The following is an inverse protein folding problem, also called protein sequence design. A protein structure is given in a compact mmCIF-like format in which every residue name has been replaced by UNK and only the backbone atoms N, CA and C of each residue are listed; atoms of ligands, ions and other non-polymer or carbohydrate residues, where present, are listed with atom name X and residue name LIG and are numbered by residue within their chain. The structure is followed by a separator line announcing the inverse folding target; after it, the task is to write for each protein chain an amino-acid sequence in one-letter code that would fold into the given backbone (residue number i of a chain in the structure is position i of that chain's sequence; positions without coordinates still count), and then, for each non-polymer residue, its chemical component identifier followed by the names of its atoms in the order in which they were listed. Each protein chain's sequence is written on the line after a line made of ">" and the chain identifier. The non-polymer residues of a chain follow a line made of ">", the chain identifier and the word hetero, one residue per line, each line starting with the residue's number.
data_IF_745878320565
#
_entry.id   IF_745878320565
#
_cell.length_a   1.000
_cell.length_b   1.000
_cell.length_c   1.000
_cell.angle_alpha   90.00
_cell.angle_beta   90.00
_cell.angle_gamma   90.00
#
_symmetry.space_group_name_H-M   'P 1'
#
loop_
_entity.id
_entity.type
_entity.pdbx_description
1 polymer ?
#
# COMPACT_ATOMS: atom_id res chain seq x y z
N UNK A 1 31.20 27.63 -43.87
CA UNK A 1 30.97 26.04 -43.32
C UNK A 1 31.16 25.93 -42.36
N UNK A 2 31.30 26.29 -41.50
CA UNK A 2 32.04 25.84 -39.88
C UNK A 2 30.88 26.42 -38.64
N UNK A 3 29.62 27.50 -39.10
CA UNK A 3 28.50 27.87 -38.02
C UNK A 3 27.46 26.99 -37.80
N UNK A 4 27.38 26.02 -39.13
CA UNK A 4 26.07 24.93 -38.54
C UNK A 4 26.03 23.67 -37.68
N UNK A 5 27.34 23.09 -37.26
CA UNK A 5 27.93 22.29 -36.87
C UNK A 5 27.66 22.45 -35.49
N UNK A 6 27.70 23.68 -34.55
CA UNK A 6 27.56 24.15 -32.44
C UNK A 6 26.35 23.96 -32.60
N UNK A 7 25.33 24.59 -33.23
CA UNK A 7 23.90 24.89 -33.11
C UNK A 7 22.72 23.18 -32.73
N UNK A 8 23.79 22.04 -33.42
CA UNK A 8 22.98 20.60 -33.22
C UNK A 8 23.35 20.30 -32.14
N UNK A 9 24.76 20.33 -31.35
CA UNK A 9 25.03 19.45 -30.62
C UNK A 9 24.71 20.24 -29.01
N UNK A 10 24.21 21.24 -28.98
CA UNK A 10 23.03 21.83 -27.84
C UNK A 10 22.19 21.35 -27.57
N UNK A 11 21.26 20.62 -28.58
CA UNK A 11 19.73 20.68 -28.74
C UNK A 11 19.95 19.24 -28.42
N UNK A 12 20.60 17.88 -29.07
CA UNK A 12 21.51 16.45 -28.34
C UNK A 12 21.48 16.54 -26.59
N UNK A 13 22.22 17.12 -26.33
CA UNK A 13 22.54 17.02 -24.87
C UNK A 13 21.39 17.71 -23.76
N UNK A 14 20.44 18.26 -24.42
CA UNK A 14 19.38 18.48 -23.61
C UNK A 14 18.17 17.52 -23.33
N UNK A 15 18.05 16.40 -24.82
CA UNK A 15 16.87 15.57 -24.82
C UNK A 15 17.17 14.23 -24.04
N UNK A 16 18.78 14.33 -23.38
CA UNK A 16 19.50 13.45 -22.69
C UNK A 16 19.03 13.18 -21.16
N UNK A 17 18.89 14.56 -20.80
CA UNK A 17 18.55 15.32 -19.42
C UNK A 17 17.24 14.58 -18.71
N UNK A 18 16.61 14.67 -19.14
CA UNK A 18 15.15 14.34 -18.94
C UNK A 18 15.23 12.49 -19.22
N UNK A 19 15.77 11.98 -18.57
CA UNK A 19 15.46 10.82 -18.25
C UNK A 19 14.12 10.61 -17.60
N UNK A 20 13.11 9.60 -18.27
CA UNK A 20 11.61 9.31 -17.75
C UNK A 20 12.30 8.67 -16.64
N UNK A 21 12.08 9.19 -15.43
CA UNK A 21 12.15 8.55 -14.08
C UNK A 21 10.76 7.59 -14.52
N UNK A 22 12.08 5.92 -14.87
CA UNK A 22 10.90 5.08 -14.46
C UNK A 22 10.46 4.62 -13.61
N UNK A 23 9.16 4.88 -13.35
CA UNK A 23 8.27 4.22 -12.27
C UNK A 23 9.02 2.90 -11.53
N UNK A 24 9.53 2.92 -10.72
CA UNK A 24 10.04 1.87 -9.78
C UNK A 24 8.73 1.17 -8.81
N UNK A 25 8.00 0.94 -9.98
CA UNK A 25 6.96 -0.07 -9.14
C UNK A 25 8.06 -0.97 -9.31
N UNK A 26 8.57 -1.81 -7.71
CA UNK A 26 8.29 -2.94 -7.03
C UNK A 26 7.85 -3.97 -7.24
N UNK A 27 7.76 -4.37 -8.24
CA UNK A 27 6.80 -5.64 -9.29
C UNK A 27 7.51 -6.78 -8.23
N UNK A 28 7.06 -7.33 -7.09
CA UNK A 28 7.39 -8.52 -6.56
C UNK A 28 6.16 -9.59 -7.41
N UNK A 29 6.60 -10.84 -7.91
CA UNK A 29 5.77 -11.42 -8.61
C UNK A 29 5.05 -12.72 -7.51
N UNK A 30 5.79 -12.42 -6.27
CA UNK A 30 4.95 -12.76 -5.39
C UNK A 30 4.07 -12.35 -4.64
N UNK A 31 3.96 -11.05 -4.56
CA UNK A 31 3.03 -10.14 -3.83
C UNK A 31 1.74 -10.38 -4.89
N UNK A 32 0.14 -10.93 -3.73
CA UNK A 32 -1.27 -11.13 -4.57
C UNK A 32 -1.17 -9.36 -4.99
N UNK A 33 -0.90 -8.47 -3.80
CA UNK A 33 -0.86 -7.19 -3.58
C UNK A 33 -1.05 -6.59 -5.02
N UNK A 34 -1.76 -5.65 -5.71
CA UNK A 34 -1.24 -4.65 -6.77
C UNK A 34 -0.61 -3.76 -5.92
N UNK A 35 0.35 -2.79 -6.48
CA UNK A 35 0.66 -1.55 -6.08
C UNK A 35 0.86 -1.35 -4.37
N UNK A 36 1.33 -2.21 -4.02
CA UNK A 36 1.59 -2.17 -2.31
C UNK A 36 2.62 -1.33 -1.48
N UNK A 37 3.42 -0.99 -2.60
CA UNK A 37 4.30 0.28 -2.55
C UNK A 37 3.65 2.14 -2.81
N UNK A 38 2.27 1.77 -3.38
CA UNK A 38 1.68 3.06 -3.53
C UNK A 38 2.70 4.01 -4.28
N UNK A 39 3.33 3.48 -4.81
CA UNK A 39 4.25 4.61 -6.33
C UNK A 39 3.22 4.98 -7.13
N UNK A 40 2.64 3.85 -7.67
CA UNK A 40 1.11 4.31 -8.31
C UNK A 40 -0.09 4.51 -7.52
N UNK A 41 0.26 5.79 -6.54
CA UNK A 41 -1.15 6.07 -5.58
C UNK A 41 -1.74 5.21 -5.10
N UNK A 42 -3.45 5.16 -5.29
CA UNK A 42 -4.44 4.50 -5.00
C UNK A 42 -4.76 3.46 -5.93
N UNK A 43 -3.70 3.60 -7.01
CA UNK A 43 -4.42 2.20 -8.33
C UNK A 43 -4.26 0.93 -7.37
N UNK A 44 -5.56 0.08 -7.97
CA UNK A 44 -5.65 -1.72 -7.61
C UNK A 44 -6.66 -1.16 -6.36
N UNK A 45 -6.47 -0.47 -5.74
CA UNK A 45 -7.34 -0.33 -4.05
C UNK A 45 -8.05 0.78 -4.71
N UNK A 46 -9.27 0.63 -3.57
CA UNK A 46 -10.98 0.98 -3.34
C UNK A 46 -10.92 2.05 -2.13
N UNK A 47 -10.95 3.14 -2.43
CA UNK A 47 -10.84 4.33 -1.44
C UNK A 47 -11.83 4.38 -0.54
N UNK A 48 -12.46 3.69 0.46
CA UNK A 48 -13.78 4.17 0.82
C UNK A 48 -13.21 5.45 1.86
N UNK A 49 -14.12 6.37 1.81
CA UNK A 49 -14.37 7.65 1.97
C UNK A 49 -12.53 8.55 1.91
N UNK A 50 -12.40 8.88 0.31
CA UNK A 50 -11.16 8.61 -0.43
C UNK A 50 -10.71 10.49 0.46
N UNK A 51 -11.56 11.38 1.07
CA UNK A 51 -11.22 12.71 1.03
C UNK A 51 -10.06 12.79 2.00
N UNK A 52 -9.64 11.75 2.61
CA UNK A 52 -8.42 11.64 3.87
C UNK A 52 -7.51 10.52 3.58
N UNK A 53 -7.28 10.10 2.55
CA UNK A 53 -6.34 9.24 1.95
C UNK A 53 -5.40 10.09 1.06
N UNK A 54 -4.24 9.75 1.21
CA UNK A 54 -3.24 11.03 0.69
C UNK A 54 -1.81 9.75 0.22
N UNK A 55 -1.65 10.66 -0.47
CA UNK A 55 -0.31 9.80 -0.63
C UNK A 55 1.39 10.26 -0.69
N UNK A 56 2.25 10.17 0.31
CA UNK A 56 3.20 11.04 0.41
C UNK A 56 4.53 10.99 0.26
N UNK A 57 5.69 11.35 0.73
CA UNK A 57 6.74 11.24 0.23
C UNK A 57 7.36 10.95 1.97
N UNK A 58 7.08 10.80 2.76
CA UNK A 58 7.54 10.23 4.16
C UNK A 58 7.54 8.88 3.98
N UNK A 59 8.82 7.80 3.82
CA UNK A 59 8.64 6.35 3.65
C UNK A 59 9.65 5.60 4.32
N UNK A 60 9.16 4.67 4.55
CA UNK A 60 10.56 3.88 5.09
C UNK A 60 11.74 3.74 4.53
N UNK A 61 12.91 3.45 5.20
CA UNK A 61 13.77 3.10 4.29
C UNK A 61 14.08 2.25 3.21
N UNK A 62 13.49 1.00 3.29
CA UNK A 62 13.14 0.17 1.87
C UNK A 62 12.08 0.60 1.23
N UNK A 63 10.77 1.60 1.22
CA UNK A 63 10.15 2.39 0.50
C UNK A 63 10.55 2.71 -0.90
N UNK A 64 9.65 3.04 -1.63
CA UNK A 64 10.24 4.15 -2.77
C UNK A 64 9.99 5.12 -2.42
N UNK A 65 9.06 6.30 -3.44
CA UNK A 65 8.67 7.30 -3.28
C UNK A 65 7.63 7.62 -2.29
N UNK A 66 6.34 7.00 -2.23
CA UNK A 66 4.94 7.35 -1.93
C UNK A 66 4.73 6.29 -0.67
N UNK A 67 4.02 6.50 0.48
CA UNK A 67 3.43 5.82 0.85
C UNK A 67 2.21 6.25 1.18
N UNK A 68 0.91 5.41 1.69
CA UNK A 68 -0.25 6.05 1.46
C UNK A 68 -0.28 6.43 3.19
N UNK A 69 -1.00 8.10 2.88
CA UNK A 69 -1.47 8.15 4.56
C UNK A 69 -2.91 7.97 4.40
N UNK A 70 -3.72 7.66 5.87
CA UNK A 70 -4.67 7.76 6.17
C UNK A 70 -5.00 8.73 7.24
N UNK A 71 -5.25 9.90 6.96
CA UNK A 71 -5.61 10.80 8.02
C UNK A 71 -7.21 10.45 8.55
N UNK A 72 -7.50 11.34 9.70
CA UNK A 72 -8.71 10.54 10.41
C UNK A 72 -9.52 12.02 10.44
N UNK A 73 -10.51 12.50 10.14
CA UNK A 73 -11.68 13.50 10.70
C UNK A 73 -12.95 12.87 10.48
N UNK A 74 -13.43 13.01 11.91
CA UNK A 74 -14.57 12.97 12.51
C UNK A 74 -15.47 11.98 12.46
N UNK A 75 -15.25 10.78 12.14
CA UNK A 75 -16.13 9.50 11.74
C UNK A 75 -15.52 7.96 11.74
N UNK A 76 -16.45 7.08 11.10
CA UNK A 76 -15.59 5.77 10.51
C UNK A 76 -14.83 6.04 10.53
N UNK A 77 -13.88 5.16 10.42
CA UNK A 77 -12.11 4.98 10.37
C UNK A 77 -12.05 4.42 8.36
N UNK A 78 -11.61 5.62 7.99
CA UNK A 78 -10.96 5.93 6.57
C UNK A 78 -9.88 4.54 6.43
N UNK A 79 -10.11 3.68 4.84
CA UNK A 79 -9.77 2.69 4.49
C UNK A 79 -9.62 2.80 3.36
N UNK A 80 -8.15 2.01 2.95
CA UNK A 80 -8.08 1.62 1.65
C UNK A 80 -8.12 -0.07 1.34
N UNK A 81 -9.22 -0.73 0.66
CA UNK A 81 -9.41 -2.50 0.37
C UNK A 81 -8.72 -2.49 -0.86
N UNK A 82 -8.16 -3.68 -1.16
CA UNK A 82 -7.91 -4.58 -2.21
C UNK A 82 -8.14 -5.82 -2.28
N UNK A 83 -9.56 -6.34 -3.15
CA UNK A 83 -10.36 -7.90 -3.62
C UNK A 83 -8.86 -8.60 -3.93
N UNK A 84 -8.28 -9.56 -3.15
CA UNK A 84 -7.64 -10.55 -3.71
C UNK A 84 -7.87 -11.89 -4.37
N UNK A 85 -7.77 -12.26 -5.30
CA UNK A 85 -7.93 -13.56 -6.19
C UNK A 85 -6.90 -14.32 -5.54
N UNK A 86 -7.93 -15.37 -4.80
CA UNK A 86 -7.51 -16.94 -4.07
C UNK A 86 -8.04 -17.94 -4.56
N UNK A 87 -7.44 -19.03 -4.98
CA UNK A 87 -8.67 -19.93 -5.55
C UNK A 87 -9.19 -19.96 -3.77
N UNK A 88 -10.46 -20.75 -4.16
CA UNK A 88 -11.33 -21.57 -2.61
C UNK A 88 -10.49 -22.80 -1.82
N UNK A 89 -10.62 -23.11 -0.78
CA UNK A 89 -9.82 -23.94 -0.10
C UNK A 89 -9.00 -23.32 1.19
N UNK A 90 -8.20 -24.31 1.69
CA UNK A 90 -7.08 -24.23 2.80
C UNK A 90 -5.48 -23.50 2.52
N UNK A 91 -5.41 -22.34 2.86
CA UNK A 91 -4.12 -21.81 1.81
C UNK A 91 -3.02 -21.11 3.55
N UNK A 92 -2.07 -20.99 3.37
CA UNK A 92 -1.02 -20.46 4.54
C UNK A 92 -0.72 -18.86 4.09
N UNK A 93 -1.57 -18.25 4.19
CA UNK A 93 -0.52 -16.89 3.90
C UNK A 93 0.34 -16.23 4.97
N UNK A 94 1.02 -15.28 4.53
CA UNK A 94 1.83 -14.24 5.08
C UNK A 94 1.13 -12.86 4.89
N UNK A 95 0.86 -11.97 5.85
CA UNK A 95 0.47 -10.75 5.01
C UNK A 95 1.33 -9.80 5.87
N UNK A 96 2.17 -8.66 5.31
CA UNK A 96 3.32 -8.09 5.91
C UNK A 96 3.40 -6.41 5.19
N UNK A 97 3.60 -5.31 6.18
CA UNK A 97 3.47 -3.91 5.77
C UNK A 97 3.99 -3.38 6.62
N UNK A 98 5.26 -2.34 6.20
CA UNK A 98 5.69 -1.55 6.64
C UNK A 98 4.37 -0.11 7.32
N UNK A 99 4.41 -0.05 8.72
CA UNK A 99 3.56 1.08 9.22
C UNK A 99 4.16 1.73 10.61
N UNK A 100 3.47 3.18 10.48
CA UNK A 100 3.46 3.97 11.41
C UNK A 100 2.37 4.84 11.69
N UNK A 101 2.20 5.51 12.89
CA UNK A 101 0.90 6.49 13.34
C UNK A 101 1.73 7.32 13.89
N UNK A 102 1.03 8.45 13.67
CA UNK A 102 1.21 10.04 14.44
C UNK A 102 -1.05 10.24 15.59
N UNK A 103 -0.48 9.86 16.84
CA UNK A 103 -1.65 10.17 17.59
C UNK A 103 -2.32 9.14 18.08
N UNK A 104 -2.69 8.27 16.93
CA UNK A 104 -3.38 6.48 17.27
C UNK A 104 -3.46 5.55 16.46
N UNK A 105 -3.14 4.66 17.14
CA UNK A 105 -3.51 3.16 16.66
C UNK A 105 -4.37 3.21 15.23
N UNK A 106 -3.55 2.52 13.83
CA UNK A 106 -4.62 2.18 12.70
C UNK A 106 -4.63 0.39 12.91
N UNK A 107 -5.31 0.32 11.74
CA UNK A 107 -4.75 -1.61 11.50
C UNK A 107 -4.73 -1.96 10.34
N UNK A 108 -4.15 -3.10 10.12
CA UNK A 108 -4.06 -3.87 9.01
C UNK A 108 -4.36 -5.55 8.78
N UNK A 109 -5.37 -5.39 7.86
CA UNK A 109 -5.55 -6.97 8.07
C UNK A 109 -6.34 -7.60 6.66
N UNK A 110 -7.04 -8.09 7.08
CA UNK A 110 -7.77 -9.45 5.66
C UNK A 110 -9.65 -9.39 6.49
N UNK A 111 -10.27 -9.37 5.50
CA UNK A 111 -11.48 -9.91 5.82
C UNK A 111 -12.07 -10.59 4.65
N UNK A 112 -13.12 -11.28 4.43
CA UNK A 112 -13.65 -11.89 3.42
C UNK A 112 -14.91 -11.14 3.41
N UNK A 113 -15.09 -11.09 2.00
CA UNK A 113 -16.23 -10.15 1.16
C UNK A 113 -17.45 -10.07 1.63
N UNK A 114 -17.92 -10.96 2.25
CA UNK A 114 -19.10 -11.10 3.39
C UNK A 114 -18.96 -10.69 4.33
N UNK A 115 -18.06 -10.84 4.82
CA UNK A 115 -17.56 -10.14 6.62
C UNK A 115 -17.69 -9.27 6.75
N UNK A 116 -18.50 -8.07 7.27
CA UNK A 116 -18.46 -6.85 7.92
C UNK A 116 -17.16 -6.39 9.01
N UNK A 117 -16.33 -7.35 9.47
CA UNK A 117 -15.66 -6.78 10.47
C UNK A 117 -14.03 -7.70 10.05
N UNK A 118 -13.07 -7.24 10.31
CA UNK A 118 -11.44 -7.80 10.27
C UNK A 118 -11.59 -9.33 10.79
N UNK A 119 -11.56 -10.09 10.11
CA UNK A 119 -11.37 -11.56 10.70
C UNK A 119 -9.79 -11.67 11.25
N UNK A 120 -9.10 -10.57 10.73
CA UNK A 120 -7.32 -10.78 11.47
C UNK A 120 -7.09 -9.85 11.39
N UNK A 121 -6.32 -8.94 12.16
CA UNK A 121 -5.70 -7.66 11.94
C UNK A 121 -4.46 -7.31 12.83
N UNK A 122 -3.13 -6.50 12.66
CA UNK A 122 -2.36 -6.19 13.22
C UNK A 122 -2.47 -4.53 13.75
N UNK A 123 -2.39 -4.24 15.33
CA UNK A 123 -2.50 -2.89 15.00
C UNK A 123 -0.90 -2.35 14.79
N UNK A 124 -1.47 -0.92 14.26
CA UNK A 124 -0.24 -0.21 13.93
C UNK A 124 0.34 1.09 14.85
N UNK A 125 1.22 0.57 15.69
CA UNK A 125 0.89 1.38 17.15
C UNK A 125 2.33 2.34 17.59
N UNK A 126 3.32 2.14 16.71
CA UNK A 126 4.64 2.30 16.08
C UNK A 126 4.29 3.66 15.35
N UNK A 127 5.21 5.04 16.10
CA UNK A 127 5.61 6.36 15.75
C UNK A 127 6.78 6.49 14.92
N UNK A 128 7.49 5.61 14.68
CA UNK A 128 8.77 4.91 13.56
C UNK A 128 8.41 4.07 12.79
N UNK A 129 8.47 3.85 11.70
CA UNK A 129 8.50 3.11 10.25
C UNK A 129 9.10 1.55 10.75
N UNK A 130 7.70 0.65 11.23
CA UNK A 130 7.88 -0.52 11.41
C UNK A 130 7.72 -1.43 10.89
N UNK A 131 8.35 -2.66 10.54
CA UNK A 131 7.63 -3.58 9.86
C UNK A 131 6.65 -4.49 10.39
N UNK A 132 5.52 -4.39 10.08
CA UNK A 132 4.28 -5.49 10.72
C UNK A 132 4.43 -6.96 10.07
N UNK A 133 4.28 -7.88 10.39
CA UNK A 133 3.98 -9.15 9.81
C UNK A 133 2.93 -10.43 10.49
N UNK A 134 2.09 -11.12 9.88
CA UNK A 134 1.11 -12.17 10.60
C UNK A 134 1.50 -13.41 9.39
N UNK A 135 0.91 -14.69 9.93
CA UNK A 135 1.09 -15.60 8.58
C UNK A 135 -0.13 -16.18 9.59
N UNK A 136 -0.99 -16.84 8.79
CA UNK A 136 -2.18 -17.02 9.12
C UNK A 136 -2.41 -18.50 8.21
N UNK A 137 -3.89 -19.67 8.83
CA UNK A 137 -3.99 -20.54 7.78
C UNK A 137 -5.38 -20.18 8.02
N UNK A 138 -5.68 -19.70 6.69
CA UNK A 138 -7.19 -19.35 6.03
C UNK A 138 -8.10 -20.54 5.32
N UNK A 139 -9.19 -20.45 5.28
CA UNK A 139 -9.99 -21.51 4.74
C UNK A 139 -11.14 -20.61 4.02
N UNK A 140 -10.40 -20.60 2.59
CA UNK A 140 -11.73 -19.54 1.93
C UNK A 140 -12.83 -19.86 1.33
N UNK A 141 -13.67 -20.04 1.26
CA UNK A 141 -15.30 -20.42 0.27
C UNK A 141 -15.16 -20.43 -0.80
N UNK A 142 -16.11 -21.27 -1.46
CA UNK A 142 -15.79 -21.36 -3.03
C UNK A 142 -16.53 -20.09 -3.44
N UNK A 143 -17.46 -19.28 -2.88
CA UNK A 143 -18.20 -17.90 -3.37
C UNK A 143 -18.10 -16.79 -2.52
N UNK A 144 -16.32 -16.60 -2.56
CA UNK A 144 -16.32 -15.51 -1.44
C UNK A 144 -14.83 -15.02 -1.63
N UNK A 145 -14.37 -13.71 -1.45
CA UNK A 145 -12.94 -13.44 -2.10
C UNK A 145 -12.15 -12.37 -0.90
N UNK A 146 -11.21 -12.82 -0.69
CA UNK A 146 -10.28 -12.02 0.57
C UNK A 146 -9.71 -10.57 0.46
N UNK A 147 -10.20 -9.39 1.38
CA UNK A 147 -10.35 -8.40 0.85
C UNK A 147 -9.40 -7.82 2.37
N UNK A 148 -8.01 -7.45 1.43
CA UNK A 148 -7.42 -6.75 2.28
C UNK A 148 -7.86 -5.21 2.86
N UNK A 149 -7.27 -4.59 3.90
CA UNK A 149 -7.87 -3.72 4.49
C UNK A 149 -6.61 -2.71 4.94
N UNK A 150 -6.70 -2.08 4.54
CA UNK A 150 -5.23 -0.63 5.33
C UNK A 150 -6.84 0.18 6.22
N UNK A 151 -6.20 0.19 7.35
CA UNK A 151 -7.58 1.09 8.44
C UNK A 151 -6.84 2.21 8.73
N UNK A 152 -7.24 3.52 8.83
CA UNK A 152 -6.45 4.81 9.61
C UNK A 152 -6.97 4.52 11.19
N UNK A 153 -6.81 5.41 11.92
CA UNK A 153 -6.74 5.78 13.43
C UNK A 153 -8.42 5.97 13.43
N UNK A 154 -9.33 5.85 14.49
CA UNK A 154 -10.16 6.62 15.27
C UNK A 154 -9.67 7.22 16.42
N UNK A 155 -10.26 8.70 15.77
CA UNK A 155 -10.38 9.54 17.30
C UNK A 155 -11.54 10.72 17.26
N UNK A 156 -11.65 11.23 18.52
CA UNK A 156 -12.88 12.70 18.09
C UNK A 156 -11.68 13.80 19.03
N UNK A 157 -10.47 13.85 19.21
CA UNK A 157 -9.61 14.79 20.21
C UNK A 157 -8.70 15.77 19.50
N UNK A 158 -8.01 14.99 18.53
CA UNK A 158 -7.33 15.63 17.67
C UNK A 158 -7.22 15.08 16.31
N UNK A 159 -6.50 15.68 15.19
CA UNK A 159 -5.70 14.88 13.89
C UNK A 159 -5.22 13.59 14.03
N UNK A 160 -5.61 12.83 13.46
CA UNK A 160 -4.48 11.35 13.59
C UNK A 160 -4.29 10.93 11.87
N UNK A 161 -3.10 10.50 12.21
CA UNK A 161 -2.63 9.70 10.69
C UNK A 161 -2.43 8.33 10.99
N UNK A 162 -2.07 7.43 9.77
CA UNK A 162 -1.42 6.05 9.85
C UNK A 162 -0.69 6.01 8.50
N UNK A 163 0.31 6.07 8.24
CA UNK A 163 0.42 5.66 6.97
C UNK A 163 1.26 4.15 7.16
N UNK A 164 1.39 3.55 5.62
CA UNK A 164 1.20 2.24 5.27
C UNK A 164 2.12 2.49 4.24
N UNK A 165 3.44 1.49 4.35
CA UNK A 165 3.98 1.08 2.81
C UNK A 165 4.49 -0.08 2.68
N UNK A 166 5.01 -0.46 0.96
CA UNK A 166 5.12 -1.53 0.84
C UNK A 166 4.53 -2.98 1.56
N UNK A 167 3.33 -2.89 1.78
CA UNK A 167 2.44 -3.87 1.85
C UNK A 167 2.56 -5.45 0.85
N UNK A 168 2.46 -5.94 1.71
CA UNK A 168 2.76 -7.35 0.55
C UNK A 168 1.18 -8.69 1.32
N UNK A 169 1.20 -9.11 0.51
CA UNK A 169 0.42 -10.27 0.75
C UNK A 169 0.38 -12.01 0.09
N UNK A 170 0.99 -12.94 0.42
CA UNK A 170 1.83 -13.73 -0.48
C UNK A 170 1.45 -15.31 0.24
N UNK A 171 1.25 -16.47 -0.88
CA UNK A 171 0.88 -17.33 -0.37
C UNK A 171 2.63 -18.10 -0.03
N UNK A 172 2.34 -18.65 1.15
CA UNK A 172 3.09 -19.88 1.86
C UNK A 172 3.28 -21.19 1.40
N UNK A 173 2.15 -21.93 1.28
CA UNK A 173 1.91 -23.01 0.70
C UNK A 173 2.53 -23.78 -0.33
N UNK A 174 2.94 -24.54 -0.56
CA UNK A 174 3.54 -25.26 -1.89
C UNK A 174 2.10 -25.64 -2.87
N UNK A 175 2.18 -23.87 -3.89
CA UNK A 175 1.02 -25.04 -4.98
C UNK A 175 0.86 -26.04 -6.15
#
# INVERSE_FOLDING_TARGET
>A
MIKLITSIFLVIVWTTLFGCDEDQTIADENNLLVNGSFEDRGKGWTLFQANQITFDHDVPDTGGYLSARISENWGEPFSLRQSVAISAGQHVIRLSCWGKTEGADGTFGYNFTHSIELLKAIAITDTNWTYYSMQDTINLPQNDTMVVKLQGAFSQLAPRSVWFDVCRLELTDPQ
#
